data_IF_035233018490
#
_entry.id   IF_035233018490
#
_cell.length_a   1.000
_cell.length_b   1.000
_cell.length_c   1.000
_cell.angle_alpha   90.00
_cell.angle_beta   90.00
_cell.angle_gamma   90.00
#
_symmetry.space_group_name_H-M   'P 1'
#
loop_
_entity.id
_entity.type
_entity.pdbx_description
1 polymer ?
#
# COMPACT_ATOMS: atom_id res chain seq x y z
N UNK A 1 -8.46 39.39 24.65
CA UNK A 1 -8.08 39.22 22.99
C UNK A 1 -7.54 37.68 22.36
N UNK A 2 -8.11 36.77 22.19
CA UNK A 2 -7.33 35.71 22.15
C UNK A 2 -6.91 35.08 21.04
N UNK A 3 -5.83 35.10 20.66
CA UNK A 3 -5.69 34.85 19.12
C UNK A 3 -5.52 32.93 18.72
N UNK A 4 -6.43 32.53 18.25
CA UNK A 4 -6.25 31.25 17.46
C UNK A 4 -5.24 31.48 16.87
N UNK A 5 -3.89 30.80 16.62
CA UNK A 5 -2.79 30.80 15.75
C UNK A 5 -2.88 29.68 15.23
N UNK A 6 -3.59 29.14 13.92
CA UNK A 6 -3.80 27.65 13.67
C UNK A 6 -2.80 27.50 13.04
N UNK A 7 -2.23 26.27 13.57
CA UNK A 7 -0.56 25.98 13.13
C UNK A 7 -0.67 24.96 11.78
N UNK A 8 -0.38 25.62 11.12
CA UNK A 8 -0.41 25.38 9.37
C UNK A 8 1.41 24.84 9.34
N UNK A 9 1.31 23.50 10.13
CA UNK A 9 2.04 22.97 10.06
C UNK A 9 2.31 21.85 9.64
N UNK A 10 1.15 20.65 9.33
CA UNK A 10 0.64 19.40 8.44
C UNK A 10 1.19 19.96 6.73
N UNK A 11 0.81 20.84 6.20
CA UNK A 11 1.08 21.18 4.74
C UNK A 11 2.83 20.86 4.39
N UNK A 12 3.16 22.02 5.18
CA UNK A 12 4.54 22.33 5.03
C UNK A 12 5.64 20.71 5.26
N UNK A 13 5.02 19.91 6.35
CA UNK A 13 5.99 18.59 6.78
C UNK A 13 5.65 17.77 5.59
N UNK A 14 5.12 17.72 5.20
CA UNK A 14 4.55 16.61 3.64
C UNK A 14 5.15 17.01 2.35
N UNK A 15 4.90 18.51 2.21
CA UNK A 15 5.71 18.58 1.04
C UNK A 15 6.86 18.92 1.23
N UNK A 16 7.57 18.96 2.39
CA UNK A 16 9.21 19.34 2.03
C UNK A 16 9.38 17.24 2.28
N UNK A 17 9.01 16.81 3.11
CA UNK A 17 9.04 15.41 3.15
C UNK A 17 8.92 14.41 1.60
N UNK A 18 7.82 14.97 0.98
CA UNK A 18 7.69 14.50 -0.59
C UNK A 18 9.45 15.05 -1.57
N UNK A 19 9.68 16.56 -0.99
CA UNK A 19 10.68 16.91 -2.06
C UNK A 19 11.91 16.38 -1.48
N UNK A 20 12.15 15.39 -0.19
CA UNK A 20 13.25 14.77 0.15
C UNK A 20 13.05 13.18 -0.90
N UNK A 21 12.02 12.71 -0.66
CA UNK A 21 11.60 11.71 -1.51
C UNK A 21 11.98 11.99 -3.08
N UNK A 22 11.61 12.72 -3.63
CA UNK A 22 11.89 13.33 -4.89
C UNK A 22 13.23 13.21 -5.08
N UNK A 23 14.24 13.91 -4.13
CA UNK A 23 15.86 14.00 -4.45
C UNK A 23 16.22 12.81 -4.30
N UNK A 24 15.94 11.72 -3.41
CA UNK A 24 16.51 10.46 -2.85
C UNK A 24 17.25 10.46 -1.55
N UNK A 25 16.85 11.55 -0.91
CA UNK A 25 18.04 11.98 0.10
C UNK A 25 17.03 11.04 1.56
N UNK A 26 16.97 9.62 1.50
CA UNK A 26 16.10 8.65 2.70
C UNK A 26 17.15 9.22 4.08
N UNK A 27 17.80 9.23 3.97
CA UNK A 27 18.35 8.49 5.51
C UNK A 27 18.43 10.40 5.59
N UNK A 28 18.35 11.52 5.28
CA UNK A 28 17.92 12.91 5.51
C UNK A 28 16.49 12.73 5.82
N UNK A 29 15.65 11.81 5.14
CA UNK A 29 14.01 11.93 5.27
C UNK A 29 14.02 11.20 6.27
N UNK A 30 14.66 10.38 6.64
CA UNK A 30 14.25 9.53 7.88
C UNK A 30 14.65 9.95 9.40
N UNK A 31 15.69 10.46 9.17
CA UNK A 31 16.38 11.72 10.15
C UNK A 31 15.23 12.60 10.86
N UNK A 32 14.54 13.18 9.88
CA UNK A 32 13.40 14.37 10.03
C UNK A 32 12.38 14.32 10.12
N UNK A 33 12.02 12.84 9.54
CA UNK A 33 10.76 11.78 10.15
C UNK A 33 10.58 11.56 11.61
N UNK A 34 11.64 10.67 12.09
CA UNK A 34 12.06 10.56 13.78
C UNK A 34 12.25 11.54 14.48
N UNK A 35 12.98 12.78 14.31
CA UNK A 35 12.47 13.72 15.06
C UNK A 35 10.89 14.95 15.29
N UNK A 36 10.45 14.73 14.11
CA UNK A 36 8.48 15.18 14.34
C UNK A 36 8.01 13.87 14.94
N UNK A 37 7.99 12.79 14.75
CA UNK A 37 7.28 11.32 15.73
C UNK A 37 7.64 11.60 16.81
N UNK A 38 9.06 12.60 17.52
CA UNK A 38 8.87 12.48 18.91
C UNK A 38 8.17 13.31 19.48
N UNK A 39 8.10 14.35 18.56
CA UNK A 39 6.77 15.41 19.17
C UNK A 39 5.27 14.66 19.02
N UNK A 40 5.15 14.12 18.02
CA UNK A 40 3.78 13.76 17.52
C UNK A 40 3.92 11.69 17.44
N UNK A 41 3.87 11.61 17.74
CA UNK A 41 4.24 9.38 17.80
C UNK A 41 3.17 8.93 17.04
N UNK A 42 2.10 9.72 17.42
CA UNK A 42 0.46 8.96 16.84
C UNK A 42 0.11 9.65 15.56
N UNK A 43 0.81 10.47 14.76
CA UNK A 43 1.04 11.13 13.39
C UNK A 43 0.18 9.95 12.62
N UNK A 44 -0.70 10.43 11.86
CA UNK A 44 -0.72 9.50 10.78
C UNK A 44 0.31 9.40 9.67
N UNK A 45 0.03 10.88 9.12
CA UNK A 45 0.30 10.69 7.85
C UNK A 45 1.78 10.82 7.63
N UNK A 46 2.92 11.12 9.17
CA UNK A 46 4.04 11.00 9.34
C UNK A 46 4.61 9.71 9.51
N UNK A 47 3.84 8.77 10.47
CA UNK A 47 3.96 7.87 10.78
C UNK A 47 4.31 6.86 8.79
N UNK A 48 2.92 7.30 8.12
CA UNK A 48 2.91 6.40 6.65
C UNK A 48 4.28 7.06 6.42
N UNK A 49 4.71 8.22 6.11
CA UNK A 49 5.77 8.59 5.12
C UNK A 49 7.38 7.90 5.76
N UNK A 50 7.27 8.07 6.76
CA UNK A 50 8.30 7.20 7.87
C UNK A 50 8.32 5.86 7.76
N UNK A 51 7.07 4.75 7.64
CA UNK A 51 7.26 3.63 6.66
C UNK A 51 7.79 3.62 5.39
N UNK A 52 6.96 4.87 4.63
CA UNK A 52 7.85 4.04 3.50
C UNK A 52 9.37 5.06 3.10
N UNK A 53 9.83 5.70 3.64
CA UNK A 53 11.16 6.00 3.90
C UNK A 53 11.73 4.50 4.44
N UNK A 54 11.50 3.82 5.56
CA UNK A 54 12.22 2.64 5.53
C UNK A 54 12.05 1.35 4.59
N UNK A 55 11.08 1.59 3.90
CA UNK A 55 10.62 0.23 3.18
C UNK A 55 11.48 0.90 1.95
N UNK A 56 12.06 1.86 1.60
CA UNK A 56 12.65 2.14 0.20
C UNK A 56 14.05 1.77 0.92
N UNK A 57 14.69 1.86 1.61
CA UNK A 57 16.07 1.43 2.81
C UNK A 57 16.11 0.49 2.16
N UNK A 58 14.54 -0.64 2.31
CA UNK A 58 14.62 -2.11 2.43
C UNK A 58 14.78 -2.72 4.23
N UNK A 59 14.23 -1.85 4.88
CA UNK A 59 13.91 -1.94 6.39
C UNK A 59 12.83 -1.94 6.62
N UNK A 60 11.95 -3.73 6.09
CA UNK A 60 10.58 -3.78 5.84
C UNK A 60 10.27 -4.07 7.38
N UNK A 61 11.14 -4.55 7.90
CA UNK A 61 10.47 -4.68 9.20
C UNK A 61 10.20 -4.02 10.31
N UNK A 62 10.76 -2.83 9.67
CA UNK A 62 10.70 -1.70 10.93
C UNK A 62 9.66 -0.56 10.14
N UNK A 63 9.50 -0.75 8.77
CA UNK A 63 8.36 -0.14 7.79
C UNK A 63 6.56 -0.13 8.77
N UNK A 64 6.52 -2.07 8.39
CA UNK A 64 5.50 -2.59 9.15
C UNK A 64 4.86 -1.73 10.26
N UNK A 65 5.84 -1.15 11.59
CA UNK A 65 5.42 -0.53 13.22
C UNK A 65 5.12 1.02 12.61
N UNK A 66 5.73 1.73 11.61
CA UNK A 66 5.24 2.72 11.22
C UNK A 66 3.69 2.69 10.27
N UNK A 67 3.61 1.66 9.20
CA UNK A 67 2.45 1.85 8.51
C UNK A 67 1.15 1.26 9.87
N UNK A 68 1.52 -0.04 10.51
CA UNK A 68 0.46 -0.34 11.84
C UNK A 68 -0.25 0.64 12.59
N UNK A 69 0.87 1.53 12.66
CA UNK A 69 0.11 3.37 13.46
C UNK A 69 -0.33 4.04 12.80
N UNK A 70 -0.34 4.40 11.13
CA UNK A 70 -0.94 5.48 10.27
C UNK A 70 -2.59 4.53 10.28
N UNK A 71 -2.44 2.98 10.18
CA UNK A 71 -3.95 2.81 9.86
C UNK A 71 -4.66 2.67 11.02
N UNK A 72 -4.07 2.50 11.87
CA UNK A 72 -4.58 2.72 13.67
C UNK A 72 -4.82 3.94 14.24
N UNK A 73 -3.84 4.56 13.36
CA UNK A 73 -4.48 6.31 13.67
C UNK A 73 -5.42 6.85 12.93
N UNK A 74 -6.30 6.14 11.71
CA UNK A 74 -7.26 6.38 11.11
C UNK A 74 -6.78 7.53 10.15
N UNK A 75 -5.37 7.18 9.32
CA UNK A 75 -5.01 7.36 8.03
C UNK A 75 -5.97 7.69 6.87
N UNK A 76 -6.18 9.00 6.04
CA UNK A 76 -7.05 8.99 5.00
C UNK A 76 -7.00 9.13 3.63
N UNK A 77 -7.97 9.29 2.96
CA UNK A 77 -8.02 9.16 1.52
C UNK A 77 -6.81 8.50 0.56
N UNK A 78 -6.12 8.88 -0.46
CA UNK A 78 -5.26 8.53 -0.97
C UNK A 78 -3.76 7.24 -0.23
N UNK A 79 -3.56 8.06 0.76
CA UNK A 79 -3.04 7.65 1.81
C UNK A 79 -3.08 6.35 2.72
N UNK A 80 -4.45 6.61 2.66
CA UNK A 80 -5.38 5.36 3.29
C UNK A 80 -5.16 4.19 2.39
N UNK A 81 -5.43 4.48 1.17
CA UNK A 81 -5.10 3.09 0.32
C UNK A 81 -4.15 2.44 -0.05
N UNK A 82 -3.00 3.69 -0.19
CA UNK A 82 -1.56 3.47 0.11
C UNK A 82 -1.01 2.42 1.02
N UNK A 83 -0.99 2.90 2.44
CA UNK A 83 -0.93 2.19 3.60
C UNK A 83 -1.30 0.63 3.82
N UNK A 84 -2.37 0.52 3.04
CA UNK A 84 -3.00 -1.15 3.20
C UNK A 84 -1.91 -1.58 1.74
N UNK A 85 -1.83 -1.25 1.00
CA UNK A 85 -0.82 -1.64 -0.02
C UNK A 85 0.71 -2.00 0.74
N UNK A 86 1.22 -0.83 1.43
CA UNK A 86 2.85 -0.77 1.71
C UNK A 86 3.01 -1.68 2.22
N UNK A 87 1.88 -2.21 3.81
CA UNK A 87 1.62 -2.72 4.64
C UNK A 87 1.59 -4.55 4.27
N UNK A 88 0.93 -4.79 3.10
CA UNK A 88 0.38 -5.57 2.81
C UNK A 88 1.92 -5.81 2.42
N UNK A 89 2.42 -5.36 1.51
CA UNK A 89 3.64 -5.56 0.29
C UNK A 89 5.04 -6.01 1.59
N UNK A 90 5.32 -5.30 2.48
CA UNK A 90 6.00 -5.14 3.86
C UNK A 90 5.81 -6.43 4.27
N UNK A 91 4.38 -7.08 5.21
CA UNK A 91 4.09 -8.24 5.58
C UNK A 91 4.53 -9.37 4.32
N UNK A 92 4.02 -9.02 3.50
CA UNK A 92 4.79 -10.09 2.49
C UNK A 92 6.19 -10.49 2.14
N UNK A 93 6.88 -9.55 1.90
CA UNK A 93 8.58 -9.06 1.72
C UNK A 93 8.98 -10.22 3.10
N UNK A 94 8.92 -9.81 4.40
CA UNK A 94 9.18 -10.34 5.62
C UNK A 94 8.45 -11.49 6.00
N UNK A 95 8.00 -12.34 5.10
CA UNK A 95 7.43 -13.89 4.98
C UNK A 95 6.39 -14.02 6.12
N UNK A 96 5.41 -12.56 6.83
CA UNK A 96 4.39 -13.03 7.19
C UNK A 96 2.84 -12.82 6.45
N UNK A 97 3.04 -13.97 5.41
CA UNK A 97 1.42 -14.02 4.55
C UNK A 97 0.54 -13.88 4.70
N UNK A 98 0.13 -14.45 5.98
CA UNK A 98 -1.25 -14.74 6.41
C UNK A 98 -2.08 -12.90 6.74
N UNK A 99 -0.44 -11.85 7.49
CA UNK A 99 -0.60 -10.68 7.85
C UNK A 99 -0.98 -9.97 6.66
N UNK A 100 -0.03 -9.85 5.50
CA UNK A 100 -0.55 -9.57 4.61
C UNK A 100 -1.55 -9.70 3.51
N UNK A 101 -2.22 -10.81 3.66
CA UNK A 101 -3.46 -11.41 3.00
C UNK A 101 -4.83 -10.55 3.74
N UNK A 102 -4.95 -10.87 5.26
CA UNK A 102 -5.34 -9.95 6.05
C UNK A 102 -5.37 -8.77 5.66
N UNK A 103 -4.50 -7.66 5.89
CA UNK A 103 -4.38 -6.39 5.77
C UNK A 103 -4.76 -5.63 3.90
N UNK A 104 -4.16 -6.83 3.33
CA UNK A 104 -4.57 -6.41 1.80
C UNK A 104 -6.44 -6.63 1.70
N UNK A 105 -6.70 -7.67 2.13
CA UNK A 105 -8.57 -8.08 1.94
C UNK A 105 -9.02 -7.01 2.77
N UNK A 106 -9.00 -6.67 4.23
CA UNK A 106 -9.03 -5.33 4.92
C UNK A 106 -8.80 -3.91 3.60
N UNK A 107 -8.20 -3.82 3.12
CA UNK A 107 -8.25 -2.51 1.76
C UNK A 107 -8.91 -3.04 0.72
N UNK A 108 -9.31 -4.15 0.58
CA UNK A 108 -10.29 -4.12 -0.89
C UNK A 108 -11.66 -4.31 -0.41
N UNK A 109 -12.06 -4.09 0.75
CA UNK A 109 -13.13 -3.87 1.38
C UNK A 109 -13.25 -2.56 1.41
N UNK A 110 -12.30 -1.40 1.84
CA UNK A 110 -13.05 -0.13 1.78
C UNK A 110 -12.33 0.39 -0.12
N UNK A 111 -11.71 0.15 -0.81
CA UNK A 111 -11.21 0.08 -2.23
C UNK A 111 -11.09 -0.95 -2.76
N UNK A 112 -12.42 -1.62 -3.41
CA UNK A 112 -12.80 -2.47 -4.03
C UNK A 112 -12.13 -3.10 -5.82
N UNK A 113 -11.51 -1.35 -6.05
CA UNK A 113 -11.30 -1.32 -7.94
C UNK A 113 -10.11 -1.17 -7.72
N UNK A 114 -9.49 -1.00 -6.17
CA UNK A 114 -7.54 -0.38 -6.52
C UNK A 114 -7.12 -2.27 -6.73
N UNK A 115 -6.49 -2.10 -8.57
CA UNK A 115 -5.82 -3.16 -9.04
C UNK A 115 -4.67 -3.03 -8.36
N UNK A 116 -3.69 -2.71 -7.85
CA UNK A 116 -2.45 -2.95 -7.25
C UNK A 116 -2.96 -3.28 -6.23
N UNK A 117 -3.94 -3.16 -4.97
CA UNK A 117 -4.20 -4.09 -4.16
C UNK A 117 -4.54 -5.16 -4.26
N UNK A 118 -5.60 -5.49 -5.74
CA UNK A 118 -5.38 -7.36 -6.18
C UNK A 118 -4.01 -7.98 -6.35
N UNK A 119 -3.38 -7.18 -7.20
CA UNK A 119 -2.37 -7.62 -7.31
C UNK A 119 -1.22 -8.15 -6.55
N UNK A 120 -1.37 -7.06 -5.29
CA UNK A 120 0.04 -7.19 -4.01
C UNK A 120 -0.92 -8.83 -3.36
N UNK A 121 -2.27 -8.76 -2.84
CA UNK A 121 -2.86 -9.75 -2.56
C UNK A 121 -3.09 -10.95 -3.50
N UNK A 122 -2.57 -11.32 -4.75
CA UNK A 122 -2.65 -12.41 -6.01
C UNK A 122 -1.09 -12.73 -5.33
N UNK A 123 -0.69 -12.16 -5.13
CA UNK A 123 1.65 -12.33 -4.61
C UNK A 123 1.27 -13.32 -3.65
N UNK A 124 0.46 -12.38 -2.58
CA UNK A 124 0.35 -13.43 -1.15
C UNK A 124 -0.16 -14.48 -1.74
N UNK A 125 -1.80 -14.65 -2.32
CA UNK A 125 -2.20 -15.76 -2.54
C UNK A 125 -1.18 -16.89 -2.69
N UNK A 126 -0.53 -16.55 -4.00
CA UNK A 126 0.69 -17.25 -4.36
C UNK A 126 1.57 -18.16 -3.65
N UNK A 127 2.18 -17.07 -2.27
CA UNK A 127 3.46 -17.65 -1.43
C UNK A 127 2.50 -18.29 -0.17
N UNK A 128 1.28 -17.95 0.11
CA UNK A 128 0.10 -19.01 0.85
C UNK A 128 -0.14 -20.67 -0.47
N UNK A 129 0.09 -20.50 -1.29
CA UNK A 129 -0.32 -21.98 -2.26
C UNK A 129 -1.83 -21.68 -2.66
N UNK A 130 -2.34 -20.66 -2.62
CA UNK A 130 -3.71 -20.69 -3.17
C UNK A 130 -3.86 -20.25 -4.73
N UNK A 131 -3.12 -20.87 -5.70
CA UNK A 131 -2.79 -20.78 -7.03
C UNK A 131 -3.70 -20.19 -7.67
N UNK A 132 -4.98 -21.12 -7.75
CA UNK A 132 -5.87 -20.40 -8.14
C UNK A 132 -6.68 -19.31 -8.30
N UNK A 133 -7.23 -19.08 -6.73
CA UNK A 133 -7.25 -17.84 -6.48
C UNK A 133 -6.17 -16.70 -6.56
N UNK A 134 -5.02 -16.35 -6.81
CA UNK A 134 -3.82 -16.19 -7.16
C UNK A 134 -3.82 -15.67 -8.62
N UNK A 135 -3.83 -16.65 -9.03
CA UNK A 135 -4.36 -16.00 -10.56
C UNK A 135 -5.68 -15.39 -11.37
N UNK A 136 -6.85 -15.88 -10.48
CA UNK A 136 -7.92 -15.47 -10.90
C UNK A 136 -8.02 -14.05 -10.58
N UNK A 137 -7.46 -13.29 -9.58
CA UNK A 137 -7.49 -12.44 -9.01
C UNK A 137 -6.21 -11.46 -10.07
N UNK A 138 -5.49 -11.77 -10.35
CA UNK A 138 -4.53 -10.84 -11.07
C UNK A 138 -4.98 -10.79 -12.66
N UNK A 139 -5.60 -12.23 -12.72
CA UNK A 139 -6.37 -11.38 -14.25
C UNK A 139 -7.58 -10.58 -14.14
N UNK A 140 -8.18 -10.33 -13.02
CA UNK A 140 -9.28 -9.42 -12.78
C UNK A 140 -8.52 -7.75 -12.19
N UNK A 141 -7.98 -7.83 -11.80
CA UNK A 141 -6.68 -6.63 -11.47
C UNK A 141 -6.25 -6.40 -12.78
N UNK A 142 -5.57 -7.00 -13.86
CA UNK A 142 -5.18 -7.04 -15.06
C UNK A 142 -6.27 -6.16 -16.59
N UNK A 143 -7.50 -7.32 -16.02
CA UNK A 143 -8.60 -6.58 -16.56
C UNK A 143 -9.17 -4.96 -16.21
N UNK A 144 -9.58 -4.69 -14.62
CA UNK A 144 -10.04 -3.52 -14.97
C UNK A 144 -8.97 -2.25 -15.11
N UNK A 145 -7.43 -2.67 -15.02
CA UNK A 145 -6.75 -1.56 -15.36
C UNK A 145 -6.31 -1.81 -16.96
N UNK A 146 -6.57 -2.30 -17.69
CA UNK A 146 -6.47 -2.35 -19.22
C UNK A 146 -6.64 -1.26 -20.04
N UNK A 147 -5.69 -0.53 -20.07
CA UNK A 147 -5.64 0.16 -21.54
C UNK A 147 -5.43 -0.11 -22.87
N UNK A 148 -4.44 -0.88 -22.45
CA UNK A 148 -4.26 -1.98 -23.48
C UNK A 148 -4.88 -2.60 -24.85
N UNK A 149 -4.72 -2.66 -26.06
CA UNK A 149 -5.71 -2.51 -26.91
C UNK A 149 -5.80 -4.70 -27.33
N UNK A 150 -5.04 -5.17 -26.86
CA UNK A 150 -4.82 -6.38 -27.64
C UNK A 150 -5.41 -7.29 -26.04
N UNK A 151 -5.22 -6.76 -24.89
CA UNK A 151 -5.70 -7.52 -23.78
C UNK A 151 -7.22 -6.82 -23.70
N UNK A 152 -7.95 -5.70 -23.95
CA UNK A 152 -9.24 -5.38 -24.43
C UNK A 152 -9.78 -6.38 -25.46
N UNK A 153 -9.29 -7.05 -26.53
CA UNK A 153 -9.76 -7.70 -27.85
C UNK A 153 -9.76 -8.88 -26.82
N UNK A 154 -9.19 -9.50 -26.52
CA UNK A 154 -9.17 -11.03 -25.31
C UNK A 154 -10.44 -10.82 -24.16
N UNK A 155 -10.27 -9.65 -23.51
CA UNK A 155 -11.42 -9.21 -22.52
C UNK A 155 -12.15 -10.18 -22.11
N UNK A 156 -13.02 -10.49 -23.00
CA UNK A 156 -14.25 -11.78 -22.75
C UNK A 156 -13.80 -13.12 -22.36
N UNK A 157 -12.31 -13.79 -23.33
CA UNK A 157 -12.14 -14.59 -23.00
C UNK A 157 -11.26 -14.85 -21.94
N UNK A 158 -10.18 -13.48 -21.84
CA UNK A 158 -9.22 -13.93 -20.29
C UNK A 158 -10.45 -13.63 -18.89
N UNK A 159 -11.55 -13.12 -19.03
CA UNK A 159 -12.49 -13.09 -18.06
C UNK A 159 -12.71 -14.41 -17.98
N UNK A 160 -13.66 -15.11 -18.59
CA UNK A 160 -13.82 -16.41 -18.72
C UNK A 160 -13.19 -17.64 -18.37
N UNK A 161 -12.07 -17.33 -18.62
CA UNK A 161 -10.73 -18.25 -17.86
C UNK A 161 -10.20 -17.43 -16.66
N UNK A 162 -10.20 -16.35 -16.12
CA UNK A 162 -10.13 -15.97 -14.80
C UNK A 162 -11.29 -16.73 -13.72
N UNK A 163 -12.38 -17.42 -14.56
CA UNK A 163 -13.56 -18.34 -13.56
C UNK A 163 -13.33 -19.43 -13.55
N UNK A 164 -12.46 -19.93 -14.83
CA UNK A 164 -12.43 -21.60 -15.42
C UNK A 164 -11.05 -21.79 -15.36
N UNK A 165 -10.37 -21.36 -14.33
CA UNK A 165 -8.73 -22.16 -14.74
C UNK A 165 -8.56 -23.26 -14.75
N UNK A 166 -8.94 -24.33 -14.62
CA UNK A 166 -8.96 -25.73 -14.00
C UNK A 166 -9.64 -26.96 -15.37
N UNK A 167 -10.59 -25.98 -16.22
CA UNK A 167 -11.12 -26.64 -17.09
C UNK A 167 -10.70 -26.81 -18.32
N UNK A 168 -10.69 -28.12 -18.86
CA UNK A 168 -9.93 -28.62 -19.90
C UNK A 168 -11.22 -28.92 -21.11
N UNK A 169 -11.15 -28.70 -22.02
CA UNK A 169 -12.14 -28.92 -23.23
C UNK A 169 -11.61 -29.72 -24.38
#
# INVERSE_FOLDING_TARGET
>A
MSNHAGTNTGANTEENVKEMLDKKDYDQARRILLELLERKPDDPELNFFCGSVHDTLGLERDAVRFYEKALKNRIKGVLREKAFIQLGSSYRSIGLYEMAKRTLMQGLKEFPENGAMKAFLAMTLYNLNENRAAVSLLLDALLSSAGDKWINEYRRALKFYSENLDETW
#
